data_IF_270674730410
#
_entry.id   IF_270674730410
#
_cell.length_a   1.000
_cell.length_b   1.000
_cell.length_c   1.000
_cell.angle_alpha   90.00
_cell.angle_beta   90.00
_cell.angle_gamma   90.00
#
_symmetry.space_group_name_H-M   'P 1'
#
loop_
_entity.id
_entity.type
_entity.pdbx_description
1 polymer ?
#
# COMPACT_ATOMS: atom_id res chain seq x y z
N UNK A 1 -15.31 -4.69 3.18
CA UNK A 1 -15.59 -4.23 4.64
C UNK A 1 -14.86 -2.81 4.62
N UNK A 2 -15.58 -1.67 4.69
CA UNK A 2 -14.56 -0.27 4.42
C UNK A 2 -13.87 -0.01 5.99
N UNK A 3 -12.73 0.18 5.52
CA UNK A 3 -11.80 0.86 6.65
C UNK A 3 -10.77 1.97 6.42
N UNK A 4 -10.78 2.64 7.10
CA UNK A 4 -9.12 3.72 6.92
C UNK A 4 -7.54 2.60 7.50
N UNK A 5 -6.81 3.14 6.58
CA UNK A 5 -6.16 2.04 6.70
C UNK A 5 -4.67 2.60 6.26
N UNK A 6 -3.16 2.45 6.44
CA UNK A 6 -2.17 2.65 5.71
C UNK A 6 -1.91 1.98 4.63
N UNK A 7 -1.75 2.36 3.50
CA UNK A 7 -0.91 1.50 2.18
C UNK A 7 -0.17 1.69 2.02
N UNK A 8 1.05 1.20 1.29
CA UNK A 8 2.03 1.66 0.88
C UNK A 8 1.78 1.18 -0.83
N UNK A 9 1.63 1.82 -1.21
CA UNK A 9 1.84 2.12 -2.98
C UNK A 9 2.44 2.32 -4.01
N UNK A 10 2.69 1.01 -5.17
CA UNK A 10 3.50 1.06 -5.67
C UNK A 10 3.48 1.78 -7.22
N UNK A 11 3.90 3.08 -7.71
CA UNK A 11 3.37 3.28 -9.13
C UNK A 11 4.74 3.04 -10.25
N UNK A 12 4.21 2.81 -11.38
CA UNK A 12 5.05 2.34 -12.25
C UNK A 12 4.57 3.28 -13.59
N UNK A 13 5.23 3.95 -13.88
CA UNK A 13 5.16 4.92 -15.04
C UNK A 13 3.70 5.76 -14.65
N UNK A 14 3.73 5.85 -13.35
CA UNK A 14 2.72 6.87 -13.14
C UNK A 14 1.27 6.13 -12.65
N UNK A 15 1.10 4.60 -13.00
CA UNK A 15 0.07 4.00 -12.44
C UNK A 15 0.37 3.04 -11.52
N UNK A 16 -0.47 3.28 -10.61
CA UNK A 16 -0.79 2.25 -9.06
C UNK A 16 -0.68 0.82 -9.75
N UNK A 17 0.70 0.10 -9.55
CA UNK A 17 0.61 -1.21 -10.32
C UNK A 17 0.05 -2.21 -8.50
N UNK A 18 0.30 -1.93 -7.56
CA UNK A 18 0.35 -2.60 -6.28
C UNK A 18 -0.08 -1.60 -4.96
N UNK A 19 -1.12 -1.81 -4.19
CA UNK A 19 -1.45 -1.70 -3.04
C UNK A 19 -1.24 -2.44 -1.06
N UNK A 20 -0.15 -2.57 -1.12
CA UNK A 20 0.02 -3.28 0.74
C UNK A 20 -0.22 -2.41 1.54
N UNK A 21 -1.04 -3.47 2.53
CA UNK A 21 -1.79 -2.86 3.86
C UNK A 21 -0.78 -2.74 4.52
N UNK A 22 -0.75 -1.89 5.24
CA UNK A 22 0.37 -1.72 6.28
C UNK A 22 -0.45 -1.75 7.84
N UNK A 23 -0.10 -3.02 8.72
CA UNK A 23 -0.81 -3.06 9.87
C UNK A 23 0.01 -2.34 10.76
N UNK A 24 1.29 -2.32 10.92
CA UNK A 24 1.95 -1.15 11.90
C UNK A 24 2.17 0.13 11.51
N UNK A 25 0.81 0.41 10.75
CA UNK A 25 0.93 2.23 10.75
C UNK A 25 1.86 2.88 9.91
N UNK A 26 2.14 3.96 9.91
CA UNK A 26 2.84 4.79 8.66
C UNK A 26 4.22 4.81 8.98
N UNK A 27 4.34 4.67 10.13
CA UNK A 27 6.14 3.99 10.67
C UNK A 27 6.96 3.14 9.49
N UNK A 28 5.88 2.05 9.66
CA UNK A 28 6.48 0.36 9.03
C UNK A 28 6.20 0.90 7.64
N UNK A 29 5.33 2.06 7.12
CA UNK A 29 5.28 1.95 6.08
C UNK A 29 5.93 2.71 4.99
N UNK A 30 6.83 3.75 5.85
CA UNK A 30 7.92 4.81 5.40
C UNK A 30 9.24 3.72 5.43
N UNK A 31 9.42 2.81 6.59
CA UNK A 31 10.33 2.17 6.47
C UNK A 31 10.36 1.17 5.25
N UNK A 32 9.14 0.89 4.70
CA UNK A 32 9.29 -0.34 3.42
C UNK A 32 9.44 0.82 2.43
N UNK A 33 8.98 1.41 2.47
CA UNK A 33 9.55 2.40 0.88
C UNK A 33 10.39 3.01 1.08
N UNK A 34 11.43 2.97 2.16
CA UNK A 34 12.86 3.49 2.11
C UNK A 34 13.70 1.99 1.32
N UNK A 35 13.17 1.25 1.79
CA UNK A 35 13.95 -0.03 1.25
C UNK A 35 13.98 -0.66 -0.39
N UNK A 36 12.38 -0.24 -0.40
CA UNK A 36 11.88 -0.22 -2.10
C UNK A 36 12.75 0.34 -2.75
N UNK A 37 12.69 1.64 -2.24
CA UNK A 37 13.32 2.71 -3.31
C UNK A 37 15.05 2.54 -3.61
N UNK A 38 15.36 1.56 -2.96
CA UNK A 38 16.86 1.30 -2.91
C UNK A 38 17.62 0.01 -4.15
N UNK A 39 15.68 -0.54 -4.27
CA UNK A 39 16.11 -1.87 -5.13
C UNK A 39 15.87 -1.81 -6.86
N UNK A 40 14.47 -0.15 -6.68
CA UNK A 40 14.45 -0.25 -8.26
C UNK A 40 14.51 1.00 -8.96
N UNK A 41 14.40 1.08 -10.06
CA UNK A 41 14.70 1.76 -11.19
C UNK A 41 14.03 3.41 -10.90
N UNK A 42 14.07 4.37 -11.96
CA UNK A 42 13.51 5.48 -11.74
C UNK A 42 12.42 5.43 -12.19
N UNK A 43 11.87 4.66 -12.54
CA UNK A 43 10.52 4.39 -13.05
C UNK A 43 9.72 3.91 -11.71
N UNK A 44 9.91 3.22 -11.08
CA UNK A 44 9.19 3.11 -10.09
C UNK A 44 9.38 4.21 -8.50
N UNK A 45 8.31 4.33 -8.47
CA UNK A 45 8.33 4.79 -7.44
C UNK A 45 7.06 4.57 -6.33
N UNK A 46 7.44 4.76 -4.98
CA UNK A 46 6.03 3.99 -3.59
C UNK A 46 6.08 5.61 -3.16
N UNK A 47 4.65 5.30 -2.38
CA UNK A 47 4.24 6.07 -1.68
C UNK A 47 3.18 5.43 -0.42
N UNK A 48 3.25 6.34 0.79
CA UNK A 48 2.65 5.88 2.13
C UNK A 48 1.57 6.29 1.71
N UNK A 49 0.04 6.05 1.25
CA UNK A 49 -1.21 6.47 1.70
C UNK A 49 -1.95 6.37 2.67
N UNK A 50 -2.93 7.23 3.22
CA UNK A 50 -3.52 6.74 4.35
C UNK A 50 -5.40 7.25 3.71
N UNK A 51 -5.90 6.69 4.25
CA UNK A 51 -7.35 6.71 3.63
C UNK A 51 -8.35 5.19 3.97
N UNK A 52 -9.24 5.22 3.27
CA UNK A 52 -10.58 4.13 3.22
C UNK A 52 -9.88 3.35 2.27
N UNK A 53 -10.45 2.45 2.51
CA UNK A 53 -10.56 0.97 1.13
C UNK A 53 -11.16 -0.17 1.80
N UNK A 54 -11.85 -0.88 0.89
CA UNK A 54 -12.56 -2.10 0.66
C UNK A 54 -11.52 -3.08 1.01
N UNK A 55 -11.68 -3.88 2.70
CA UNK A 55 -10.98 -4.93 2.80
C UNK A 55 -11.31 -6.40 2.09
N UNK A 56 -10.34 -7.58 1.79
CA UNK A 56 -10.87 -8.88 1.74
C UNK A 56 -10.37 -9.75 3.01
N UNK A 57 -11.09 -10.89 3.54
CA UNK A 57 -10.54 -11.48 4.23
C UNK A 57 -9.73 -12.31 3.65
N UNK A 58 -8.57 -13.16 3.61
CA UNK A 58 -8.23 -14.20 2.90
C UNK A 58 -8.21 -15.38 4.30
N UNK A 59 -7.85 -16.66 3.48
CA UNK A 59 -8.09 -17.79 4.06
C UNK A 59 -7.29 -17.86 5.00
N UNK A 60 -5.92 -17.81 5.30
CA UNK A 60 -5.31 -17.66 6.24
C UNK A 60 -5.29 -16.69 7.06
N UNK A 61 -6.06 -15.72 7.47
CA UNK A 61 -6.67 -15.27 8.27
C UNK A 61 -6.35 -13.66 8.33
N UNK A 62 -5.65 -13.27 7.43
CA UNK A 62 -4.47 -11.90 6.54
C UNK A 62 -5.77 -11.54 5.85
N UNK A 63 -5.86 -10.28 6.22
CA UNK A 63 -6.51 -9.21 4.96
C UNK A 63 -5.91 -8.56 4.38
N UNK A 64 -6.60 -8.31 3.24
CA UNK A 64 -5.78 -7.66 1.66
C UNK A 64 -6.31 -6.36 1.04
N UNK A 65 -6.53 -5.20 0.58
CA UNK A 65 -6.71 -4.43 0.00
C UNK A 65 -7.40 -4.92 -1.49
N UNK A 66 -8.60 -5.12 -1.35
CA UNK A 66 -9.54 -5.45 -2.40
C UNK A 66 -10.12 -4.21 -3.28
N UNK A 67 -10.07 -2.82 -2.79
CA UNK A 67 -9.93 -1.50 -3.63
C UNK A 67 -9.75 -0.07 -3.19
N UNK A 68 -8.77 0.61 -3.19
CA UNK A 68 -8.88 2.12 -3.11
C UNK A 68 -9.96 2.81 -2.98
N UNK A 69 -10.38 3.21 -2.22
CA UNK A 69 -11.84 4.31 -2.24
C UNK A 69 -10.50 5.94 -2.28
N UNK A 70 -10.20 6.34 -3.57
CA UNK A 70 -9.42 7.37 -3.14
C UNK A 70 -10.70 8.40 -4.02
N UNK A 71 -11.04 9.83 -3.54
CA UNK A 71 -11.53 10.81 -3.92
C UNK A 71 -10.79 11.73 -4.49
#
# INVERSE_FOLDING_TARGET
>A
MIETVVALLMFVNAEIKEARLQVDGMAQCLRGKRQAERQYSESVMYKCWTGQAELEDNIDGSKSIKKLIIE
#
